data_IF_394355268345
#
_entry.id   IF_394355268345
#
_cell.length_a   1.000
_cell.length_b   1.000
_cell.length_c   1.000
_cell.angle_alpha   90.00
_cell.angle_beta   90.00
_cell.angle_gamma   90.00
#
_symmetry.space_group_name_H-M   'P 1'
#
loop_
_entity.id
_entity.type
_entity.pdbx_description
1 polymer ?
#
# COMPACT_ATOMS: atom_id res chain seq x y z
N UNK A 1 17.09 -13.59 -9.07
CA UNK A 1 16.10 -13.65 -8.51
C UNK A 1 15.96 -12.37 -7.12
N UNK A 2 16.86 -12.56 -6.48
CA UNK A 2 17.04 -12.15 -4.97
C UNK A 2 17.52 -10.37 -5.40
N UNK A 3 17.51 -10.14 -6.45
CA UNK A 3 18.26 -8.97 -6.72
C UNK A 3 17.09 -7.81 -7.10
N UNK A 4 16.18 -8.67 -7.78
CA UNK A 4 15.29 -8.19 -8.31
C UNK A 4 13.98 -7.57 -7.02
N UNK A 5 14.32 -8.96 -5.73
CA UNK A 5 13.20 -9.08 -4.77
C UNK A 5 13.86 -7.83 -3.83
N UNK A 6 15.65 -7.51 -3.80
CA UNK A 6 15.79 -6.46 -3.32
C UNK A 6 15.27 -5.37 -3.69
N UNK A 7 15.40 -4.89 -4.65
CA UNK A 7 15.04 -3.91 -5.86
C UNK A 7 13.41 -3.39 -5.36
N UNK A 8 12.63 -4.29 -5.68
CA UNK A 8 11.60 -4.13 -5.31
C UNK A 8 11.10 -4.13 -3.84
N UNK A 9 11.21 -4.58 -3.27
CA UNK A 9 11.06 -4.93 -1.59
C UNK A 9 11.70 -3.10 -1.22
N UNK A 10 12.80 -2.70 -1.56
CA UNK A 10 13.51 -1.06 -1.27
C UNK A 10 12.14 -0.21 -1.44
N UNK A 11 11.53 -0.66 -3.16
CA UNK A 11 10.66 0.38 -3.99
C UNK A 11 9.58 0.26 -3.52
N UNK A 12 9.16 -0.73 -3.26
CA UNK A 12 7.51 -0.57 -2.32
C UNK A 12 7.36 0.06 -1.16
N UNK A 13 9.02 -0.70 -0.48
CA UNK A 13 9.10 0.11 0.96
C UNK A 13 9.14 1.26 1.19
N UNK A 14 9.78 1.73 0.15
CA UNK A 14 9.82 4.14 -0.07
C UNK A 14 8.54 4.14 -0.42
N UNK A 15 8.15 3.94 -1.48
CA UNK A 15 6.73 4.48 -2.38
C UNK A 15 5.36 4.04 -0.79
N UNK A 16 5.72 3.07 -0.01
CA UNK A 16 4.45 3.38 0.95
C UNK A 16 4.59 3.89 1.86
N UNK A 17 5.80 4.09 2.75
CA UNK A 17 6.40 5.27 3.69
C UNK A 17 5.83 6.51 3.07
N UNK A 18 6.49 6.95 1.53
CA UNK A 18 6.20 8.42 1.54
C UNK A 18 4.91 8.66 1.66
N UNK A 19 3.78 7.67 1.08
CA UNK A 19 2.35 7.90 1.07
C UNK A 19 1.80 8.15 2.34
N UNK A 20 2.46 7.00 3.02
CA UNK A 20 2.09 7.41 4.43
C UNK A 20 2.12 8.65 5.32
N UNK A 21 3.63 8.93 5.16
CA UNK A 21 4.13 10.36 5.63
C UNK A 21 3.06 11.57 4.94
N UNK A 22 2.84 11.27 3.33
CA UNK A 22 2.06 12.64 2.77
C UNK A 22 0.58 12.86 3.54
N UNK A 23 -0.18 11.51 4.20
CA UNK A 23 -1.13 11.56 4.64
C UNK A 23 -1.01 12.40 5.79
N UNK A 24 -0.18 12.40 6.88
CA UNK A 24 0.50 13.45 7.95
C UNK A 24 0.86 14.84 7.55
N UNK A 25 1.77 14.66 6.50
CA UNK A 25 2.17 16.13 6.28
C UNK A 25 1.98 17.14 5.19
N UNK A 26 1.49 16.49 4.07
CA UNK A 26 0.67 17.08 3.08
C UNK A 26 1.61 18.14 1.98
N UNK A 27 3.02 16.96 2.41
CA UNK A 27 4.25 17.53 1.17
C UNK A 27 3.81 17.17 -0.35
N UNK A 28 2.95 16.45 -1.06
CA UNK A 28 3.18 16.41 -2.06
C UNK A 28 1.55 16.84 -2.79
N UNK A 29 1.72 17.45 -4.24
CA UNK A 29 0.73 18.39 -4.80
C UNK A 29 0.25 16.95 -5.09
N UNK A 30 -1.73 17.39 -4.81
CA UNK A 30 -2.73 16.10 -5.15
C UNK A 30 -3.32 16.66 -6.25
N UNK A 31 -3.75 16.34 -7.47
CA UNK A 31 -4.47 16.68 -8.69
C UNK A 31 -5.59 16.44 -8.31
N UNK A 32 -6.40 17.42 -8.58
CA UNK A 32 -8.06 17.28 -8.55
C UNK A 32 -8.58 16.04 -8.39
N UNK A 33 -9.68 15.86 -8.18
CA UNK A 33 -10.28 14.13 -7.81
C UNK A 33 -11.68 14.71 -9.16
N UNK A 34 -12.09 13.61 -9.65
CA UNK A 34 -13.39 13.45 -10.12
C UNK A 34 -14.04 13.33 -9.01
N UNK A 35 -15.73 13.87 -8.80
CA UNK A 35 -16.85 13.92 -7.86
C UNK A 35 -16.90 13.35 -7.19
N UNK A 36 -16.95 11.89 -7.42
CA UNK A 36 -17.19 10.56 -6.20
C UNK A 36 -15.97 10.00 -6.08
N UNK A 37 -14.94 10.52 -6.26
CA UNK A 37 -13.34 10.02 -6.00
C UNK A 37 -13.44 11.05 -4.64
N UNK A 38 -13.96 12.36 -5.02
CA UNK A 38 -13.67 13.19 -3.94
C UNK A 38 -14.76 13.02 -2.68
N UNK A 39 -16.13 12.87 -2.68
CA UNK A 39 -16.84 12.07 -2.11
C UNK A 39 -15.97 11.16 -1.14
N UNK A 40 -15.84 9.85 -1.97
CA UNK A 40 -15.39 9.06 -1.16
C UNK A 40 -14.06 9.19 -0.20
N UNK A 41 -13.08 9.76 -0.36
CA UNK A 41 -11.88 10.43 -0.03
C UNK A 41 -12.35 11.39 1.39
N UNK A 42 -13.31 11.99 0.87
CA UNK A 42 -13.58 12.96 1.89
C UNK A 42 -14.36 12.25 3.49
N UNK A 43 -15.02 11.32 2.83
CA UNK A 43 -15.54 10.37 3.59
C UNK A 43 -14.73 9.11 4.78
N UNK A 44 -13.59 9.09 4.19
CA UNK A 44 -12.46 8.58 4.67
C UNK A 44 -12.02 9.39 5.77
N UNK A 45 -11.67 10.82 5.08
CA UNK A 45 -11.32 11.81 6.24
C UNK A 45 -12.07 12.33 7.26
N UNK A 46 -12.82 11.99 6.66
CA UNK A 46 -13.92 12.63 7.94
C UNK A 46 -14.35 11.64 8.79
N UNK A 47 -14.17 10.49 8.16
CA UNK A 47 -14.58 9.64 9.52
C UNK A 47 -13.44 9.96 10.99
N UNK A 48 -12.75 10.32 11.02
CA UNK A 48 -11.23 10.99 12.21
C UNK A 48 -10.66 10.26 12.50
N UNK A 49 -10.95 8.53 11.91
CA UNK A 49 -9.76 8.17 12.34
C UNK A 49 -9.32 6.81 11.10
N UNK A 50 -10.31 6.55 9.70
CA UNK A 50 -9.62 6.22 9.16
C UNK A 50 -8.52 6.15 8.09
N UNK A 51 -8.19 7.37 7.62
CA UNK A 51 -6.87 8.05 6.83
C UNK A 51 -5.83 7.71 7.93
N UNK A 52 -5.85 8.59 9.32
CA UNK A 52 -4.81 7.88 10.21
C UNK A 52 -4.67 6.51 10.50
N UNK A 53 -5.61 5.27 10.58
CA UNK A 53 -5.21 4.30 10.37
C UNK A 53 -4.36 4.10 9.07
N UNK A 54 -4.60 4.14 8.11
CA UNK A 54 -4.19 3.84 6.89
C UNK A 54 -2.58 4.44 6.93
N UNK A 55 -2.42 5.28 7.15
CA UNK A 55 -1.24 5.94 7.18
C UNK A 55 -0.34 5.39 7.93
N UNK A 56 -0.39 5.09 9.55
CA UNK A 56 -0.08 4.19 10.13
C UNK A 56 0.51 3.32 9.91
N UNK A 57 -0.32 2.33 9.53
CA UNK A 57 -0.39 0.75 8.77
C UNK A 57 0.74 0.76 7.58
N UNK A 58 0.63 2.14 6.52
CA UNK A 58 2.01 2.46 5.80
C UNK A 58 2.91 2.55 6.10
N UNK A 59 3.54 3.18 7.16
CA UNK A 59 4.36 3.97 7.68
C UNK A 59 5.18 2.47 8.46
N UNK A 60 4.11 2.05 9.10
CA UNK A 60 4.97 0.63 9.84
C UNK A 60 5.28 -0.42 8.76
N UNK A 61 4.80 -0.58 7.75
CA UNK A 61 4.97 -1.58 6.80
C UNK A 61 5.95 -1.17 5.88
N UNK A 62 6.18 -0.32 5.63
CA UNK A 62 6.97 0.96 4.61
C UNK A 62 8.38 0.09 5.40
N UNK A 63 8.75 1.04 7.14
CA UNK A 63 9.83 0.84 7.54
C UNK A 63 9.93 -1.04 7.54
N UNK A 64 9.50 -1.38 7.83
CA UNK A 64 9.64 -3.06 8.00
C UNK A 64 10.30 -3.87 6.43
N UNK A 65 9.40 -2.90 5.31
CA UNK A 65 10.09 -3.61 4.33
C UNK A 65 11.29 -3.15 4.39
N UNK A 66 11.96 -1.94 4.15
CA UNK A 66 13.03 -1.17 4.10
C UNK A 66 14.20 -1.39 5.01
N UNK A 67 14.21 -1.70 6.04
CA UNK A 67 15.19 -2.79 7.03
C UNK A 67 14.43 -3.94 7.23
N UNK A 68 14.23 -4.72 6.18
CA UNK A 68 13.63 -6.67 5.98
C UNK A 68 13.93 -6.90 7.21
N UNK A 69 12.53 -6.56 8.05
CA UNK A 69 12.10 -7.23 9.45
C UNK A 69 10.71 -6.83 9.10
N UNK A 70 10.46 -8.75 9.18
CA UNK A 70 9.17 -8.85 9.21
C UNK A 70 8.22 -8.64 8.06
N UNK A 71 9.07 -9.13 6.99
CA UNK A 71 8.24 -8.67 5.26
C UNK A 71 7.03 -9.54 5.18
N UNK A 72 6.92 -10.90 5.53
CA UNK A 72 5.55 -11.40 4.95
C UNK A 72 4.63 -10.71 5.73
N UNK A 73 4.42 -10.18 7.31
CA UNK A 73 3.88 -9.25 7.96
C UNK A 73 3.01 -8.29 7.28
N UNK A 74 4.44 -7.67 6.75
CA UNK A 74 4.19 -6.42 6.22
C UNK A 74 3.73 -6.18 4.75
N UNK A 75 3.74 -7.42 3.98
CA UNK A 75 2.97 -7.56 2.64
C UNK A 75 1.47 -8.34 3.05
N UNK A 76 1.43 -8.35 3.99
CA UNK A 76 -0.19 -8.63 4.15
C UNK A 76 -0.74 -7.76 4.61
N UNK A 77 -0.43 -7.04 6.00
CA UNK A 77 -0.90 -5.61 6.31
C UNK A 77 -1.02 -4.59 5.16
N UNK A 78 -0.50 -4.57 4.18
CA UNK A 78 -0.45 -3.71 3.06
C UNK A 78 -1.28 -4.26 2.09
N UNK A 79 -1.88 -5.21 1.52
CA UNK A 79 -2.72 -5.82 0.73
C UNK A 79 -3.65 -5.33 0.63
N UNK A 80 -4.44 -5.40 1.58
CA UNK A 80 -5.91 -4.36 1.17
C UNK A 80 -5.74 -3.04 1.05
N UNK A 81 -4.94 -2.37 1.53
CA UNK A 81 -4.95 -1.16 1.39
C UNK A 81 -4.39 -0.89 0.17
N UNK A 82 -3.50 -1.94 -0.59
CA UNK A 82 -3.14 -1.39 -2.00
C UNK A 82 -4.05 -1.90 -3.16
N UNK A 83 -4.47 -2.85 -2.35
CA UNK A 83 -6.16 -3.35 -3.28
C UNK A 83 -6.95 -2.08 -3.38
N UNK A 84 -7.18 -1.85 -2.28
CA UNK A 84 -8.61 -0.60 -2.38
C UNK A 84 -7.98 0.68 -3.15
N UNK A 85 -6.68 1.18 -2.64
CA UNK A 85 -6.09 2.33 -3.79
C UNK A 85 -6.08 1.82 -5.05
N UNK A 86 -5.88 0.49 -5.66
CA UNK A 86 -6.13 -0.22 -6.94
C UNK A 86 -7.87 0.57 -7.63
N UNK A 87 -8.45 -0.80 -6.50
CA UNK A 87 -9.79 -0.13 -7.00
C UNK A 87 -10.50 1.29 -7.06
N UNK A 88 -9.85 2.07 -5.95
CA UNK A 88 -10.13 3.44 -5.96
C UNK A 88 -9.92 4.32 -7.07
N UNK A 89 -8.81 4.07 -7.81
CA UNK A 89 -8.17 4.64 -9.03
C UNK A 89 -8.89 3.76 -10.53
N UNK A 90 -9.18 2.73 -10.21
CA UNK A 90 -9.69 1.95 -11.47
C UNK A 90 -11.59 2.48 -11.45
N UNK A 91 -12.19 2.40 -10.62
CA UNK A 91 -13.52 2.77 -10.53
C UNK A 91 -13.96 4.38 -10.44
N UNK A 92 -13.48 5.21 -9.26
CA UNK A 92 -13.39 6.40 -8.93
C UNK A 92 -12.36 7.65 -9.73
N UNK A 93 -11.53 7.04 -10.16
CA UNK A 93 -10.13 8.12 -10.38
C UNK A 93 -8.84 7.70 -11.06
N UNK A 94 -9.36 7.09 -12.96
CA UNK A 94 -8.98 6.38 -13.60
C UNK A 94 -7.35 6.87 -13.84
N UNK A 95 -7.40 7.91 -13.68
CA UNK A 95 -6.03 9.10 -13.59
C UNK A 95 -4.79 8.57 -12.85
N UNK A 96 -5.01 8.44 -12.06
CA UNK A 96 -3.75 7.87 -10.86
C UNK A 96 -3.74 6.39 -10.88
N UNK A 97 -4.44 5.79 -12.10
CA UNK A 97 -4.44 4.30 -11.33
C UNK A 97 -2.96 3.75 -11.86
N UNK A 98 -1.81 4.22 -12.47
CA UNK A 98 -0.73 3.58 -12.57
C UNK A 98 0.05 3.44 -11.55
N UNK A 99 0.04 4.46 -10.83
CA UNK A 99 0.86 3.98 -9.20
C UNK A 99 0.26 2.85 -8.66
N UNK A 100 -0.88 2.57 -8.74
CA UNK A 100 -1.90 2.39 -7.29
C UNK A 100 -1.40 0.87 -8.11
N UNK A 101 -1.66 0.49 -9.65
CA UNK A 101 -1.42 -0.80 -10.31
C UNK A 101 0.10 -1.21 -10.19
N UNK A 102 1.14 -0.32 -10.02
CA UNK A 102 2.84 -0.83 -9.81
C UNK A 102 2.73 -1.32 -7.84
N UNK A 103 2.21 -0.53 -7.26
CA UNK A 103 1.91 -0.59 -5.79
C UNK A 103 1.79 -2.31 -6.06
N UNK A 104 0.43 -2.40 -6.23
CA UNK A 104 0.09 -3.98 -6.18
C UNK A 104 0.55 -5.10 -6.46
N UNK A 105 0.62 -4.72 -7.78
CA UNK A 105 2.11 -5.74 -8.75
C UNK A 105 3.07 -5.61 -7.24
N UNK A 106 3.77 -4.51 -7.16
CA UNK A 106 5.00 -5.25 -6.13
C UNK A 106 4.83 -5.57 -5.21
N UNK A 107 3.70 -5.56 -4.53
CA UNK A 107 3.11 -6.50 -3.16
C UNK A 107 2.66 -7.69 -3.74
N UNK A 108 1.91 -8.10 -4.85
CA UNK A 108 1.96 -9.51 -4.94
C UNK A 108 3.22 -10.30 -5.33
N UNK A 109 3.50 -9.71 -6.36
CA UNK A 109 5.46 -10.59 -6.49
C UNK A 109 5.82 -10.64 -5.16
N UNK A 110 6.83 -9.89 -4.32
CA UNK A 110 7.11 -10.13 -2.93
C UNK A 110 6.65 -11.34 -2.42
N UNK A 111 5.02 -11.42 -2.44
CA UNK A 111 4.25 -12.13 -1.72
C UNK A 111 4.65 -13.37 -2.55
N UNK A 112 4.47 -13.91 -3.50
CA UNK A 112 4.48 -14.83 -4.05
C UNK A 112 5.77 -15.56 -4.38
N UNK A 113 7.00 -14.46 -3.85
CA UNK A 113 8.58 -14.81 -3.99
C UNK A 113 8.82 -15.32 -2.59
N UNK A 114 7.86 -14.81 -1.55
CA UNK A 114 8.33 -15.55 0.04
C UNK A 114 6.98 -16.28 0.55
N UNK A 115 6.37 -17.14 -0.32
CA UNK A 115 5.42 -17.83 0.04
C UNK A 115 5.29 -18.96 0.18
N UNK A 116 6.65 -19.35 0.98
CA UNK A 116 6.41 -20.50 1.80
C UNK A 116 6.38 -20.05 3.53
N UNK A 117 6.95 -18.57 3.44
CA UNK A 117 6.45 -17.88 5.16
C UNK A 117 4.93 -18.22 5.27
N UNK A 118 4.09 -18.40 4.15
CA UNK A 118 2.93 -17.86 4.16
C UNK A 118 1.96 -19.28 4.54
N UNK A 119 2.87 -20.51 4.43
CA UNK A 119 1.90 -21.99 4.02
C UNK A 119 1.55 -22.22 5.82
N UNK A 120 2.23 -21.71 7.05
CA UNK A 120 1.76 -22.26 7.78
C UNK A 120 0.19 -21.71 8.41
N UNK A 121 0.26 -20.54 7.58
CA UNK A 121 -1.01 -19.71 7.77
C UNK A 121 -1.93 -20.13 7.49
N UNK A 122 -1.88 -20.95 6.31
CA UNK A 122 -3.00 -21.35 4.94
C UNK A 122 -3.95 -22.85 5.89
N UNK A 123 -3.17 -22.95 7.27
CA UNK A 123 -3.65 -24.65 7.56
C UNK A 123 -4.86 -24.32 8.11
N UNK A 124 -5.79 -25.61 8.19
CA UNK A 124 -7.19 -25.42 8.17
C UNK A 124 -7.09 -25.71 9.28
N UNK A 125 -6.47 -26.02 10.50
CA UNK A 125 -6.39 -26.64 12.04
C UNK A 125 -5.12 -26.17 12.24
#
# INVERSE_FOLDING_TARGET
MKKAQLIIRILLGLMVLIFGLNKFLQFMPMPPLPEAAGEFMGALVNSGYLMVLVAVVEIVAGVMLLINRFQPLALIMLFPILLNAFLFHLFLAPAGIGGAAVGIIMNIFLFFASKESYKPMLKFK
#
